data_IF_477843926091
#
_entry.id   IF_477843926091
#
_cell.length_a   1.000
_cell.length_b   1.000
_cell.length_c   1.000
_cell.angle_alpha   90.00
_cell.angle_beta   90.00
_cell.angle_gamma   90.00
#
_symmetry.space_group_name_H-M   'P 1'
#
loop_
_entity.id
_entity.type
_entity.pdbx_description
1 polymer ?
#
# COMPACT_ATOMS: atom_id res chain seq x y z
N UNK A 1 25.09 28.85 -101.51
CA UNK A 1 25.32 29.66 -100.39
C UNK A 1 25.64 29.95 -99.02
N UNK A 2 26.23 29.23 -98.42
CA UNK A 2 26.26 29.19 -96.25
C UNK A 2 26.19 28.51 -95.95
N UNK A 3 26.93 27.62 -95.06
CA UNK A 3 26.68 26.23 -94.79
C UNK A 3 26.41 26.52 -93.11
N UNK A 4 25.72 26.05 -92.42
CA UNK A 4 25.20 25.99 -90.99
C UNK A 4 26.08 24.59 -90.56
N UNK A 5 26.62 24.74 -89.53
CA UNK A 5 27.28 23.26 -88.70
C UNK A 5 26.21 22.58 -87.65
N UNK A 6 26.41 21.37 -87.83
CA UNK A 6 25.45 20.44 -87.34
C UNK A 6 26.15 20.66 -85.66
N UNK A 7 24.95 20.45 -85.12
CA UNK A 7 25.02 20.04 -83.49
C UNK A 7 24.76 18.46 -83.50
N UNK A 8 25.95 18.16 -82.61
CA UNK A 8 26.19 17.10 -82.08
C UNK A 8 25.58 16.61 -80.67
N UNK A 9 24.44 15.95 -80.49
CA UNK A 9 23.87 15.63 -79.07
C UNK A 9 25.06 14.38 -78.93
N UNK A 10 25.79 15.08 -77.39
CA UNK A 10 26.17 13.69 -76.72
C UNK A 10 25.21 13.56 -75.63
N UNK A 11 24.46 12.50 -75.14
CA UNK A 11 24.06 12.32 -73.64
C UNK A 11 24.53 12.78 -72.62
N UNK A 12 24.24 13.60 -71.62
CA UNK A 12 24.90 13.87 -70.47
C UNK A 12 24.71 12.28 -69.67
N UNK A 13 25.73 11.83 -69.54
CA UNK A 13 25.87 10.82 -68.51
C UNK A 13 26.48 10.61 -67.15
N UNK A 14 26.64 12.66 -66.98
CA UNK A 14 26.50 12.54 -65.72
C UNK A 14 25.50 13.25 -64.71
N UNK A 15 24.19 12.70 -65.43
CA UNK A 15 22.92 13.26 -64.74
C UNK A 15 22.57 12.19 -63.75
N UNK A 16 23.22 10.94 -65.24
CA UNK A 16 22.31 9.91 -64.80
C UNK A 16 23.09 8.79 -63.72
N UNK A 17 24.49 9.46 -63.50
CA UNK A 17 25.45 8.79 -62.44
C UNK A 17 25.06 9.66 -60.59
N UNK A 18 24.56 10.94 -60.63
CA UNK A 18 24.24 11.82 -60.03
C UNK A 18 22.30 11.31 -58.88
N UNK A 19 21.51 10.69 -59.92
CA UNK A 19 20.47 10.00 -59.27
C UNK A 19 20.94 8.69 -59.12
N UNK A 20 21.46 7.88 -59.61
CA UNK A 20 21.82 6.46 -59.10
C UNK A 20 22.38 6.04 -57.59
N UNK A 21 23.21 7.35 -57.53
CA UNK A 21 24.01 7.88 -56.34
C UNK A 21 22.72 8.16 -55.18
N UNK A 22 22.22 8.75 -55.54
CA UNK A 22 21.17 9.34 -54.23
C UNK A 22 19.64 8.49 -54.08
N UNK A 23 19.67 7.55 -54.84
CA UNK A 23 19.05 6.58 -54.72
C UNK A 23 19.34 5.57 -54.23
N UNK A 24 20.70 5.38 -53.99
CA UNK A 24 21.48 4.05 -53.51
C UNK A 24 21.26 4.53 -51.59
N UNK A 25 21.40 5.89 -51.53
CA UNK A 25 21.95 6.38 -49.98
C UNK A 25 20.42 6.42 -49.55
N UNK A 26 19.35 6.11 -49.79
CA UNK A 26 17.95 5.95 -49.59
C UNK A 26 17.30 5.25 -48.78
N UNK A 27 18.32 4.06 -49.00
CA UNK A 27 17.67 2.67 -48.73
C UNK A 27 18.32 2.37 -47.05
N UNK A 28 19.49 3.12 -46.90
CA UNK A 28 19.92 2.56 -45.17
C UNK A 28 19.49 3.10 -44.14
N UNK A 29 18.49 3.97 -43.82
CA UNK A 29 18.20 4.64 -42.90
C UNK A 29 17.05 3.86 -42.00
N UNK A 30 16.28 3.05 -42.57
CA UNK A 30 15.27 2.42 -42.32
C UNK A 30 15.20 0.72 -40.97
N UNK A 31 16.55 0.62 -40.66
CA UNK A 31 16.70 -0.56 -39.76
C UNK A 31 17.13 -0.35 -38.41
N UNK A 32 16.34 1.03 -38.06
CA UNK A 32 16.27 1.14 -36.49
C UNK A 32 15.40 0.18 -35.65
N UNK A 33 16.17 -1.18 -35.85
CA UNK A 33 15.63 -2.03 -34.96
C UNK A 33 15.09 -1.45 -33.18
N UNK A 34 13.95 -1.27 -33.38
CA UNK A 34 13.26 -1.63 -31.78
C UNK A 34 14.25 -2.39 -30.70
N UNK A 35 14.98 -1.82 -30.66
CA UNK A 35 15.87 -2.95 -29.46
C UNK A 35 14.63 -3.12 -28.57
N UNK A 36 14.24 -4.26 -27.90
CA UNK A 36 13.21 -4.48 -27.30
C UNK A 36 13.73 -3.88 -25.43
N UNK A 37 13.79 -3.12 -25.52
CA UNK A 37 13.67 -2.52 -24.09
C UNK A 37 13.38 -3.47 -22.71
N UNK A 38 14.00 -4.65 -22.58
CA UNK A 38 13.71 -5.53 -21.03
C UNK A 38 14.15 -4.49 -20.24
N UNK A 39 13.06 -3.61 -19.52
CA UNK A 39 13.23 -3.11 -18.23
C UNK A 39 13.27 -4.07 -17.36
N UNK A 40 13.99 -5.28 -17.24
CA UNK A 40 14.12 -6.40 -15.53
C UNK A 40 13.62 -5.17 -14.96
N UNK A 41 12.47 -5.45 -14.22
CA UNK A 41 12.31 -4.80 -13.73
C UNK A 41 12.18 -5.75 -12.27
N UNK A 42 13.44 -5.46 -11.14
CA UNK A 42 13.63 -6.12 -10.28
C UNK A 42 12.09 -6.27 -9.41
N UNK A 43 11.46 -6.87 -9.14
CA UNK A 43 10.79 -7.31 -8.01
C UNK A 43 11.04 -7.57 -6.89
N UNK A 44 10.92 -6.24 -6.43
CA UNK A 44 11.75 -6.31 -4.82
C UNK A 44 10.52 -6.34 -3.79
N UNK A 45 10.40 -7.66 -2.82
CA UNK A 45 9.41 -7.56 -1.71
C UNK A 45 9.65 -6.69 -0.54
N UNK A 46 8.92 -5.82 -0.49
CA UNK A 46 9.13 -5.34 0.57
C UNK A 46 8.38 -5.20 1.95
N UNK A 47 9.06 -4.92 3.05
CA UNK A 47 8.34 -5.96 4.22
C UNK A 47 8.54 -4.62 5.61
N UNK A 48 7.60 -4.28 5.61
CA UNK A 48 7.51 -3.12 7.47
C UNK A 48 7.64 -4.33 8.20
N UNK A 49 8.63 -4.27 9.28
CA UNK A 49 8.73 -4.82 10.40
C UNK A 49 8.70 -4.31 11.81
N UNK A 50 7.88 -4.83 12.13
CA UNK A 50 7.58 -3.94 13.78
C UNK A 50 8.79 -4.56 14.85
N UNK A 51 9.47 -4.15 15.87
CA UNK A 51 9.88 -5.37 16.84
C UNK A 51 9.64 -4.95 17.90
N UNK A 52 9.29 -5.66 19.31
CA UNK A 52 9.10 -5.32 20.45
C UNK A 52 9.85 -6.07 21.30
N UNK A 53 9.91 -5.88 22.32
CA UNK A 53 10.57 -7.08 23.51
C UNK A 53 9.55 -7.41 24.01
N UNK A 54 9.41 -8.26 25.35
CA UNK A 54 8.44 -8.43 26.25
C UNK A 54 7.47 -8.06 26.80
N UNK A 55 8.07 -6.80 26.97
CA UNK A 55 7.23 -5.61 27.83
C UNK A 55 6.33 -4.48 26.32
N UNK A 56 6.36 -5.22 25.30
CA UNK A 56 5.86 -4.48 24.34
C UNK A 56 6.54 -3.06 23.87
N UNK A 57 7.66 -2.94 24.40
CA UNK A 57 8.05 -1.22 24.45
C UNK A 57 8.64 -1.87 22.35
N UNK A 58 8.96 -0.15 22.24
CA UNK A 58 9.25 -1.09 20.01
C UNK A 58 10.54 -1.23 20.59
N UNK A 59 11.81 -1.71 20.01
CA UNK A 59 12.99 -1.75 19.58
C UNK A 59 13.36 -1.02 17.82
N UNK A 60 13.88 -0.38 18.06
CA UNK A 60 14.60 1.01 16.96
C UNK A 60 15.99 1.08 17.13
N UNK A 61 16.59 0.23 17.80
CA UNK A 61 17.87 0.36 17.49
C UNK A 61 18.90 -1.21 16.86
N UNK A 62 18.41 -1.95 16.08
CA UNK A 62 18.73 -3.29 15.59
C UNK A 62 19.45 -2.51 13.98
N UNK A 63 20.24 -3.60 13.49
CA UNK A 63 20.92 -2.95 12.28
C UNK A 63 20.58 -4.09 11.48
N UNK A 64 21.19 -4.26 9.92
CA UNK A 64 20.61 -4.96 9.02
C UNK A 64 20.93 -6.72 9.48
N UNK A 65 21.89 -6.71 9.56
CA UNK A 65 22.90 -7.94 9.99
C UNK A 65 21.61 -8.98 11.51
N UNK A 66 20.75 -7.92 12.08
CA UNK A 66 20.22 -8.59 12.65
C UNK A 66 18.70 -9.52 12.55
N UNK A 67 17.88 -8.99 11.09
CA UNK A 67 17.33 -9.59 10.72
C UNK A 67 17.46 -11.07 9.63
N UNK A 68 16.86 -12.06 10.27
CA UNK A 68 17.17 -13.35 9.38
C UNK A 68 15.68 -13.57 8.38
N UNK A 69 15.67 -13.20 7.41
CA UNK A 69 13.94 -13.09 6.24
C UNK A 69 14.32 -14.41 5.54
N UNK A 70 13.04 -14.76 5.71
CA UNK A 70 13.13 -16.42 5.13
C UNK A 70 11.40 -16.52 4.49
N UNK A 71 11.98 -16.81 2.89
CA UNK A 71 10.51 -17.38 1.94
C UNK A 71 10.30 -18.48 2.07
N UNK A 72 9.10 -18.87 2.39
CA UNK A 72 8.80 -20.66 1.92
C UNK A 72 9.70 -21.97 3.02
N UNK A 73 10.16 -21.18 3.77
CA UNK A 73 11.42 -21.71 4.79
C UNK A 73 12.73 -21.43 3.69
N UNK A 74 13.23 -21.23 2.99
CA UNK A 74 14.58 -20.61 2.36
C UNK A 74 14.90 -19.08 2.63
N UNK A 75 16.40 -19.12 3.57
CA UNK A 75 16.75 -17.40 3.57
C UNK A 75 16.74 -17.03 2.79
N UNK A 76 16.54 -15.77 2.58
CA UNK A 76 16.53 -14.78 1.69
C UNK A 76 17.74 -13.81 1.91
N UNK A 77 18.30 -12.86 1.10
CA UNK A 77 19.18 -12.31 1.52
C UNK A 77 18.77 -10.88 1.45
N UNK A 78 18.99 -9.94 2.21
CA UNK A 78 17.96 -8.81 2.85
C UNK A 78 18.82 -7.58 1.54
N UNK A 79 18.52 -7.24 0.64
CA UNK A 79 18.94 -6.14 -0.56
C UNK A 79 18.62 -4.36 -0.30
N UNK A 80 18.39 -4.36 0.89
CA UNK A 80 17.79 -3.09 1.38
C UNK A 80 17.42 -3.24 2.53
N UNK A 81 17.51 -2.19 3.78
CA UNK A 81 17.72 -2.06 5.12
C UNK A 81 17.25 -0.39 5.25
N UNK A 82 16.54 0.05 5.80
CA UNK A 82 15.97 1.61 6.46
C UNK A 82 15.57 1.40 7.79
N UNK A 83 15.85 2.55 9.02
CA UNK A 83 15.20 3.17 9.95
C UNK A 83 14.48 3.94 10.20
N UNK A 84 14.75 5.07 8.30
CA UNK A 84 14.73 6.12 8.11
C UNK A 84 12.70 5.86 8.18
N UNK A 85 12.12 6.62 8.78
CA UNK A 85 10.95 6.43 8.60
C UNK A 85 10.38 7.27 7.30
N UNK A 86 9.88 6.10 6.30
CA UNK A 86 9.56 6.82 4.73
C UNK A 86 8.00 7.40 5.44
N UNK A 87 7.53 8.69 4.73
CA UNK A 87 6.08 9.11 4.81
C UNK A 87 5.14 7.79 4.86
N UNK A 88 3.69 8.37 5.43
CA UNK A 88 2.70 7.13 5.12
C UNK A 88 1.95 7.92 4.83
N UNK A 89 1.10 7.00 3.71
CA UNK A 89 -0.13 7.39 3.00
C UNK A 89 -1.10 6.75 3.71
N UNK A 90 -2.25 7.12 4.26
CA UNK A 90 -3.24 6.35 5.77
C UNK A 90 -4.49 6.72 5.07
N UNK A 91 -5.24 5.58 5.21
CA UNK A 91 -6.69 6.15 4.86
C UNK A 91 -7.28 5.42 6.68
N UNK A 92 -8.15 6.17 7.12
CA UNK A 92 -8.95 6.62 8.14
C UNK A 92 -10.46 6.49 8.02
N UNK A 93 -10.44 4.96 8.45
CA UNK A 93 -11.71 4.05 7.99
C UNK A 93 -12.67 4.92 9.17
N UNK A 94 -14.07 5.30 9.63
CA UNK A 94 -14.76 5.67 10.91
C UNK A 94 -16.18 5.14 10.31
N UNK A 95 -16.67 4.57 11.49
CA UNK A 95 -17.90 3.56 11.37
C UNK A 95 -18.88 4.99 11.98
N UNK A 96 -19.84 4.77 11.24
CA UNK A 96 -20.74 6.19 11.37
C UNK A 96 -22.67 5.28 11.79
N UNK A 97 -22.36 4.09 11.83
CA UNK A 97 -23.54 3.15 11.96
C UNK A 97 -23.98 3.80 13.26
N UNK A 98 -25.60 3.39 13.24
CA UNK A 98 -26.57 3.89 14.10
C UNK A 98 -25.73 3.17 15.55
N UNK A 99 -25.64 2.06 15.62
CA UNK A 99 -24.61 1.67 16.92
C UNK A 99 -23.88 2.63 17.65
N UNK A 100 -23.19 3.74 16.83
CA UNK A 100 -22.03 4.29 16.97
C UNK A 100 -22.52 5.87 17.39
N UNK A 101 -23.74 6.09 17.42
CA UNK A 101 -24.49 7.43 18.04
C UNK A 101 -24.35 7.97 19.37
N UNK A 102 -23.85 7.27 20.58
CA UNK A 102 -23.35 7.61 21.74
C UNK A 102 -21.72 7.16 21.86
N UNK A 103 -21.42 6.88 20.76
CA UNK A 103 -19.48 6.57 20.97
C UNK A 103 -18.52 8.11 20.01
N UNK A 104 -19.98 8.31 18.80
CA UNK A 104 -19.10 8.99 17.20
C UNK A 104 -18.77 10.64 18.37
N UNK A 105 -19.02 11.11 19.10
CA UNK A 105 -18.20 12.42 19.73
C UNK A 105 -16.74 11.97 20.13
N UNK A 106 -16.69 10.98 21.04
CA UNK A 106 -15.09 10.28 21.74
C UNK A 106 -14.57 9.80 19.91
N UNK A 107 -15.00 8.99 18.77
CA UNK A 107 -14.17 8.72 17.64
C UNK A 107 -14.33 9.60 17.22
N UNK A 108 -14.54 11.02 17.32
CA UNK A 108 -14.16 11.77 16.96
C UNK A 108 -13.05 13.01 16.81
N UNK A 109 -13.14 12.91 18.34
CA UNK A 109 -11.77 13.38 19.30
C UNK A 109 -10.50 12.74 19.03
N UNK A 110 -11.12 11.10 19.34
CA UNK A 110 -9.81 10.59 18.95
C UNK A 110 -9.00 10.53 17.72
N UNK A 111 -10.08 10.41 16.51
CA UNK A 111 -9.43 10.31 15.03
C UNK A 111 -8.83 11.99 14.48
N UNK A 112 -9.42 13.13 15.49
CA UNK A 112 -9.00 14.17 15.11
C UNK A 112 -7.42 13.93 15.96
N UNK A 113 -7.23 13.82 17.12
CA UNK A 113 -5.91 14.16 18.12
C UNK A 113 -5.16 13.20 17.06
N UNK A 114 -5.46 11.59 16.26
CA UNK A 114 -4.67 11.29 15.63
C UNK A 114 -3.65 11.58 14.49
N UNK A 115 -4.70 12.44 13.18
CA UNK A 115 -4.23 12.91 12.32
C UNK A 115 -3.27 14.12 12.68
N UNK A 116 -3.30 14.81 14.08
CA UNK A 116 -2.49 15.69 14.37
C UNK A 116 -1.39 15.58 14.83
N UNK A 117 -0.76 13.94 15.03
CA UNK A 117 0.35 13.41 15.23
C UNK A 117 0.79 13.20 14.05
N UNK A 118 0.36 13.08 12.76
CA UNK A 118 1.30 13.19 11.69
C UNK A 118 2.04 13.47 10.91
N UNK A 119 3.08 13.60 10.52
CA UNK A 119 4.13 14.30 9.80
C UNK A 119 3.42 14.99 9.06
N UNK A 120 4.42 16.31 8.73
CA UNK A 120 4.40 16.96 7.61
C UNK A 120 4.43 16.62 6.02
N UNK A 121 4.86 15.30 6.10
CA UNK A 121 4.71 14.57 4.62
C UNK A 121 3.74 13.37 4.64
N UNK A 122 3.84 12.88 5.56
CA UNK A 122 2.20 11.95 5.66
C UNK A 122 1.36 12.82 5.07
N UNK A 123 0.35 11.69 4.32
CA UNK A 123 -0.75 11.98 3.64
C UNK A 123 -2.13 10.94 4.52
N UNK A 124 -3.08 11.72 4.24
CA UNK A 124 -4.50 10.96 5.02
C UNK A 124 -5.34 10.91 3.97
N UNK A 125 -6.46 9.95 4.18
CA UNK A 125 -8.05 10.66 3.71
C UNK A 125 -8.65 9.52 4.70
N UNK A 126 -9.96 10.88 4.83
CA UNK A 126 -11.10 10.04 6.17
C UNK A 126 -12.22 9.35 5.15
N UNK A 127 -12.37 8.01 5.22
CA UNK A 127 -13.42 7.64 4.53
C UNK A 127 -14.41 7.09 5.91
N UNK A 128 -15.95 7.15 5.65
CA UNK A 128 -17.10 7.46 6.62
C UNK A 128 -17.74 6.27 5.81
N UNK A 129 -18.22 5.52 6.78
CA UNK A 129 -18.98 4.36 6.30
C UNK A 129 -19.93 3.57 7.39
N UNK A 130 -21.33 4.07 7.03
CA UNK A 130 -22.73 3.07 7.58
C UNK A 130 -23.02 2.07 6.36
N UNK A 131 -23.88 2.38 6.07
CA UNK A 131 -24.95 1.46 5.00
C UNK A 131 -24.14 1.91 4.06
N UNK A 132 -23.92 2.95 3.40
CA UNK A 132 -23.16 3.55 2.38
C UNK A 132 -21.15 3.68 2.73
N UNK A 133 -20.42 3.86 1.52
CA UNK A 133 -19.09 3.87 2.13
C UNK A 133 -19.06 5.88 0.88
N UNK A 134 -18.15 6.74 2.05
CA UNK A 134 -17.93 7.93 1.51
C UNK A 134 -16.62 8.01 1.74
N UNK A 135 -16.17 8.83 0.80
CA UNK A 135 -14.36 9.51 1.22
C UNK A 135 -14.98 10.86 1.57
N UNK A 136 -14.90 11.15 2.77
CA UNK A 136 -15.08 12.42 2.84
C UNK A 136 -14.05 13.59 2.47
N UNK A 137 -12.90 13.07 2.73
CA UNK A 137 -11.78 13.89 2.34
C UNK A 137 -10.82 12.74 1.88
N UNK A 138 -10.63 13.23 0.76
CA UNK A 138 -9.35 12.75 -0.11
C UNK A 138 -8.40 12.58 0.20
N UNK A 139 -6.83 11.80 -0.30
CA UNK A 139 -5.67 11.95 0.12
C UNK A 139 -5.21 13.74 0.88
N UNK A 140 -4.60 14.20 1.84
CA UNK A 140 -4.12 15.39 2.07
C UNK A 140 -3.29 15.33 3.19
N UNK A 141 -2.57 16.35 2.76
CA UNK A 141 -1.58 16.31 4.22
C UNK A 141 -1.99 17.91 5.41
N UNK A 142 -3.46 18.57 4.60
CA UNK A 142 -3.72 19.49 5.57
C UNK A 142 -4.68 19.10 6.21
N UNK A 143 -4.17 19.33 7.79
CA UNK A 143 -4.86 18.56 8.98
C UNK A 143 -6.55 19.70 8.92
N UNK A 144 -6.42 20.75 8.94
CA UNK A 144 -7.69 21.34 8.55
C UNK A 144 -8.64 20.96 7.92
N UNK A 145 -8.10 20.20 6.53
CA UNK A 145 -9.33 19.47 5.56
C UNK A 145 -9.74 18.38 6.61
N UNK A 146 -8.37 17.34 7.33
CA UNK A 146 -8.86 16.15 7.79
C UNK A 146 -10.10 16.35 9.00
N UNK A 147 -9.52 17.29 9.98
CA UNK A 147 -10.93 17.77 10.74
C UNK A 147 -12.01 17.85 10.59
N UNK A 148 -11.79 18.87 9.71
CA UNK A 148 -13.49 18.98 9.01
C UNK A 148 -14.28 18.45 8.45
N UNK A 149 -13.60 17.46 7.66
CA UNK A 149 -14.06 15.65 7.58
C UNK A 149 -14.64 14.76 8.66
N UNK A 150 -13.61 14.77 9.93
CA UNK A 150 -13.80 14.06 11.35
C UNK A 150 -15.27 14.72 11.82
N UNK A 151 -15.23 16.02 11.94
CA UNK A 151 -16.28 16.49 12.38
C UNK A 151 -17.45 16.57 11.97
N UNK A 152 -17.82 16.45 10.70
CA UNK A 152 -19.17 16.36 9.64
C UNK A 152 -19.87 14.82 10.24
N UNK A 153 -18.84 13.76 10.69
CA UNK A 153 -19.49 12.30 10.57
C UNK A 153 -21.00 12.73 11.29
N UNK A 154 -21.35 11.82 10.93
CA UNK A 154 -23.10 11.70 11.87
C UNK A 154 -23.40 9.95 11.60
N UNK A 155 -23.99 9.56 12.81
CA UNK A 155 -24.32 8.12 13.10
C UNK A 155 -26.20 8.08 12.50
N UNK A 156 -25.74 6.79 11.58
CA UNK A 156 -27.06 6.31 10.81
C UNK A 156 -26.64 5.41 10.13
N UNK A 157 -27.87 4.68 9.77
CA UNK A 157 -27.47 2.83 8.72
C UNK A 157 -27.16 2.29 9.40
N UNK A 158 -26.68 1.14 8.60
CA UNK A 158 -26.04 -0.58 8.67
C UNK A 158 -24.35 -0.05 9.01
N UNK A 159 -23.91 -1.43 9.00
CA UNK A 159 -22.50 -1.04 8.67
C UNK A 159 -22.06 -2.24 7.22
N UNK A 160 -21.58 -1.23 6.60
CA UNK A 160 -20.29 -1.90 5.46
C UNK A 160 -18.80 -1.69 5.76
N UNK A 161 -18.82 -2.35 6.64
CA UNK A 161 -16.92 -2.62 7.18
C UNK A 161 -16.05 -3.44 5.71
N UNK A 162 -16.73 -4.48 5.06
CA UNK A 162 -15.96 -5.38 4.35
C UNK A 162 -15.87 -4.31 2.79
N UNK A 163 -16.73 -3.56 2.63
CA UNK A 163 -17.30 -2.60 1.42
C UNK A 163 -16.04 -1.41 1.75
N UNK A 164 -16.27 -0.62 3.10
CA UNK A 164 -15.39 0.50 3.55
C UNK A 164 -13.46 -0.37 3.01
N UNK A 165 -13.23 -1.11 3.58
CA UNK A 165 -11.78 -1.77 3.53
C UNK A 165 -11.40 -1.94 2.19
N UNK A 166 -12.40 -2.82 1.38
CA UNK A 166 -12.25 -2.96 0.05
C UNK A 166 -12.17 -1.42 -0.83
N UNK A 167 -12.75 -1.01 -0.60
CA UNK A 167 -13.05 0.31 -1.44
C UNK A 167 -11.12 1.47 -1.15
N UNK A 168 -10.76 1.29 0.40
CA UNK A 168 -10.15 2.16 1.09
C UNK A 168 -8.50 1.03 0.39
N UNK A 169 -8.28 0.06 0.22
CA UNK A 169 -7.72 -0.54 -0.45
C UNK A 169 -7.21 0.02 -1.79
N UNK A 170 -8.23 -0.10 -2.38
CA UNK A 170 -8.40 0.60 -4.08
C UNK A 170 -8.16 1.74 -4.02
N UNK A 171 -8.07 2.44 -2.78
CA UNK A 171 -8.23 4.02 -2.94
C UNK A 171 -6.38 4.51 -2.60
N UNK A 172 -5.72 3.37 -1.37
CA UNK A 172 -4.24 3.51 -1.64
C UNK A 172 -3.21 3.22 -2.56
N UNK A 173 -4.17 1.88 -3.47
CA UNK A 173 -3.66 1.73 -4.67
C UNK A 173 -3.07 2.86 -6.03
N UNK A 174 -3.94 3.71 -5.52
CA UNK A 174 -3.87 4.86 -6.27
C UNK A 174 -2.82 5.83 -6.08
N UNK A 175 -2.06 5.94 -5.16
CA UNK A 175 -1.04 6.61 -4.29
C UNK A 175 -0.12 6.42 -4.96
N UNK A 176 0.19 6.35 -6.07
CA UNK A 176 1.63 6.38 -6.64
C UNK A 176 2.91 6.99 -6.39
N UNK A 177 4.21 6.75 -5.91
CA UNK A 177 5.34 7.74 -6.19
C UNK A 177 5.79 7.97 -7.93
N UNK A 178 5.77 9.26 -7.75
CA UNK A 178 6.01 9.89 -8.73
C UNK A 178 7.82 10.12 -8.85
N UNK A 179 8.45 10.06 -7.65
CA UNK A 179 9.91 9.89 -7.43
C UNK A 179 10.22 8.45 -6.57
N UNK A 180 11.45 8.50 -5.77
CA UNK A 180 11.76 7.65 -4.99
C UNK A 180 11.46 8.33 -3.88
N UNK A 181 11.80 10.11 -3.58
CA UNK A 181 11.57 10.25 -2.42
C UNK A 181 10.30 10.03 -2.39
N UNK A 182 8.89 9.97 -3.03
CA UNK A 182 7.62 9.71 -2.95
C UNK A 182 7.31 8.78 -2.61
N UNK A 183 8.09 7.78 -2.65
CA UNK A 183 7.56 6.34 -2.46
C UNK A 183 7.15 5.98 -0.40
N UNK A 184 5.50 5.48 -0.40
CA UNK A 184 4.97 5.95 0.66
C UNK A 184 4.67 4.37 1.33
N UNK A 185 5.15 4.24 3.12
CA UNK A 185 4.64 3.31 3.27
C UNK A 185 2.96 3.17 3.50
N UNK A 186 1.88 2.60 3.18
CA UNK A 186 0.45 2.87 3.18
C UNK A 186 -0.14 2.09 4.55
N UNK A 187 -0.94 2.23 5.01
CA UNK A 187 -1.51 1.96 5.97
C UNK A 187 -3.14 2.39 6.20
N UNK A 188 -4.04 1.40 6.62
CA UNK A 188 -4.90 1.46 6.82
C UNK A 188 -5.55 1.48 8.34
N UNK A 189 -6.37 1.96 8.92
CA UNK A 189 -7.02 1.90 10.38
C UNK A 189 -8.26 2.07 10.27
N UNK A 190 -9.33 1.22 10.98
CA UNK A 190 -10.56 1.10 10.64
C UNK A 190 -10.75 1.00 11.94
N UNK A 191 -11.88 1.78 12.10
CA UNK A 191 -12.69 1.61 13.81
C UNK A 191 -14.36 1.27 13.81
N UNK A 192 -14.52 0.61 14.22
CA UNK A 192 -15.90 0.17 14.20
C UNK A 192 -16.71 -0.80 15.67
N UNK A 193 -17.16 -1.05 16.03
CA UNK A 193 -18.06 -1.28 17.22
C UNK A 193 -18.80 -2.89 17.30
N UNK A 194 -18.58 -2.96 15.52
CA UNK A 194 -19.74 -4.25 15.25
C UNK A 194 -19.32 -4.64 13.94
N UNK A 195 -20.43 -5.36 13.49
CA UNK A 195 -20.21 -6.89 12.76
C UNK A 195 -21.06 -6.12 11.31
N UNK A 196 -20.33 -6.32 10.39
CA UNK A 196 -20.54 -6.44 9.15
C UNK A 196 -22.16 -7.04 8.67
N UNK A 197 -23.01 -5.46 8.43
CA UNK A 197 -24.35 -6.25 8.07
C UNK A 197 -25.11 -5.59 6.85
N UNK A 198 -24.01 -5.36 5.71
CA UNK A 198 -24.55 -4.78 4.69
C UNK A 198 -23.30 -4.80 3.61
N UNK A 199 -22.87 -5.26 3.34
CA UNK A 199 -21.70 -5.27 2.58
C UNK A 199 -21.99 -6.00 1.72
N UNK A 200 -21.54 -5.83 0.06
CA UNK A 200 -21.45 -6.56 -0.76
C UNK A 200 -20.94 -7.55 -1.28
N UNK A 201 -19.33 -7.01 -0.83
CA UNK A 201 -17.95 -7.47 -1.18
C UNK A 201 -18.05 -8.90 0.39
N UNK A 202 -17.35 -9.84 0.05
CA UNK A 202 -17.30 -11.14 1.03
C UNK A 202 -15.93 -10.97 1.56
N UNK A 203 -16.05 -11.14 2.60
CA UNK A 203 -14.61 -11.27 4.06
C UNK A 203 -13.66 -11.99 3.29
N UNK A 204 -13.56 -13.21 2.33
CA UNK A 204 -12.73 -13.41 1.44
C UNK A 204 -12.13 -12.39 0.30
N UNK A 205 -12.60 -12.05 -0.12
CA UNK A 205 -12.38 -11.20 -1.10
C UNK A 205 -11.78 -9.69 -0.84
N UNK A 206 -12.20 -9.63 0.71
CA UNK A 206 -11.48 -8.53 1.24
C UNK A 206 -9.82 -9.14 1.51
N UNK A 207 -9.85 -10.05 2.12
CA UNK A 207 -8.93 -10.59 2.69
C UNK A 207 -7.88 -11.05 1.57
N UNK A 208 -8.35 -11.24 0.18
CA UNK A 208 -7.72 -11.71 -1.47
C UNK A 208 -6.73 -10.56 -1.49
N UNK A 209 -7.54 -9.39 -1.45
CA UNK A 209 -7.09 -7.64 -1.48
C UNK A 209 -5.95 -7.14 -0.49
N UNK A 210 -6.24 -7.23 0.58
CA UNK A 210 -5.52 -7.00 1.46
C UNK A 210 -4.09 -7.90 1.45
N UNK A 211 -4.06 -9.00 1.61
CA UNK A 211 -2.75 -9.98 1.12
C UNK A 211 -1.94 -9.35 -0.39
N UNK A 212 -3.14 -8.98 -1.28
CA UNK A 212 -2.15 -8.37 -2.41
C UNK A 212 -1.82 -7.38 -2.63
N UNK A 213 -2.21 -6.56 -1.19
CA UNK A 213 -1.45 -4.88 -1.18
C UNK A 213 -0.19 -4.77 -0.28
N UNK A 214 0.19 -3.66 -0.48
CA UNK A 214 1.33 -3.59 0.26
C UNK A 214 0.92 -2.64 2.00
N UNK A 215 -0.47 -2.65 1.73
CA UNK A 215 -0.92 -2.04 3.17
C UNK A 215 -0.59 -2.50 4.41
N UNK A 216 -0.51 -2.22 5.41
CA UNK A 216 -0.43 -2.68 6.82
C UNK A 216 -1.89 -2.09 7.50
N UNK A 217 -3.09 -2.80 7.84
CA UNK A 217 -4.53 -3.14 8.60
C UNK A 217 -4.37 -2.95 9.86
N UNK A 218 -4.46 -1.48 10.62
CA UNK A 218 -4.90 -1.55 11.60
C UNK A 218 -6.11 -1.87 11.93
N UNK A 219 -6.81 -2.58 13.05
CA UNK A 219 -8.27 -2.57 13.25
C UNK A 219 -8.29 -1.94 14.34
N UNK A 220 -9.68 -1.44 15.13
CA UNK A 220 -10.24 -1.26 16.74
C UNK A 220 -11.39 -1.85 16.84
N UNK A 221 -11.91 -2.60 17.58
CA UNK A 221 -13.09 -3.14 17.78
C UNK A 221 -13.44 -2.72 19.17
N UNK A 222 -14.65 -1.88 18.88
CA UNK A 222 -14.75 -1.56 21.11
C UNK A 222 -15.70 -2.95 20.86
N UNK A 223 -14.76 -3.40 22.43
CA UNK A 223 -15.75 -4.90 23.16
C UNK A 223 -17.58 -3.85 23.23
N UNK A 224 -18.35 -4.83 22.99
CA UNK A 224 -19.86 -4.04 23.52
C UNK A 224 -19.79 -5.13 25.10
N UNK A 225 -21.28 -5.12 25.54
CA UNK A 225 -21.17 -5.33 26.88
C UNK A 225 -21.68 -7.19 27.05
N UNK A 226 -21.84 -7.23 25.26
CA UNK A 226 -22.13 -8.90 25.89
C UNK A 226 -21.16 -9.39 24.59
N UNK A 227 -20.08 -9.52 25.01
CA UNK A 227 -18.62 -10.26 24.54
C UNK A 227 -18.65 -11.56 24.03
N UNK A 228 -19.98 -12.31 24.42
CA UNK A 228 -20.19 -13.38 24.05
C UNK A 228 -21.16 -13.84 22.57
N UNK A 229 -21.58 -12.31 22.21
CA UNK A 229 -22.57 -12.44 21.31
C UNK A 229 -21.75 -13.29 20.21
N UNK A 230 -22.51 -13.54 19.48
CA UNK A 230 -21.88 -14.63 17.62
C UNK A 230 -21.53 -13.35 16.69
N UNK A 231 -22.18 -12.71 16.73
CA UNK A 231 -21.23 -11.10 15.73
C UNK A 231 -20.06 -10.93 16.63
N UNK A 232 -19.82 -10.35 17.55
CA UNK A 232 -19.33 -10.04 18.11
C UNK A 232 -17.97 -11.15 17.72
N UNK A 233 -17.73 -11.99 18.41
CA UNK A 233 -16.95 -13.23 17.99
C UNK A 233 -16.36 -12.91 16.22
N UNK A 234 -17.65 -12.80 15.36
CA UNK A 234 -17.14 -12.54 14.03
C UNK A 234 -16.31 -11.68 13.59
N UNK A 235 -17.01 -10.09 14.24
CA UNK A 235 -16.26 -9.15 13.48
C UNK A 235 -14.67 -9.22 14.44
N UNK A 236 -14.73 -10.06 15.83
CA UNK A 236 -13.38 -10.11 16.18
C UNK A 236 -12.49 -11.07 15.52
N UNK A 237 -13.15 -12.08 14.83
CA UNK A 237 -12.19 -12.84 13.63
C UNK A 237 -11.51 -12.12 12.84
N UNK A 238 -12.50 -11.03 11.74
CA UNK A 238 -12.45 -10.60 10.63
C UNK A 238 -11.19 -9.81 10.96
N UNK A 239 -11.39 -8.65 12.00
CA UNK A 239 -10.63 -7.95 12.49
C UNK A 239 -8.89 -8.47 12.79
N UNK A 240 -8.85 -9.38 13.63
CA UNK A 240 -8.06 -10.08 14.07
C UNK A 240 -6.99 -11.11 12.39
N UNK A 241 -7.94 -11.31 11.66
CA UNK A 241 -6.88 -12.02 10.66
C UNK A 241 -6.81 -10.84 9.82
N UNK A 242 -7.67 -10.04 9.39
CA UNK A 242 -6.89 -8.84 8.45
C UNK A 242 -5.85 -8.15 9.32
N UNK A 243 -5.27 -7.71 10.29
CA UNK A 243 -4.22 -7.13 10.87
C UNK A 243 -3.01 -8.25 10.84
N UNK A 244 -3.27 -9.61 11.13
CA UNK A 244 -2.04 -10.46 10.90
C UNK A 244 -1.61 -10.83 10.19
N UNK A 245 -2.67 -11.19 8.74
CA UNK A 245 -2.00 -11.66 7.47
C UNK A 245 -0.99 -10.11 6.75
N UNK A 246 -1.55 -8.81 6.75
CA UNK A 246 -0.87 -7.72 6.72
C UNK A 246 0.00 -6.85 7.61
N UNK A 247 0.78 -7.56 8.61
CA UNK A 247 1.32 -7.36 9.77
C UNK A 247 1.48 -5.78 10.54
N UNK A 248 -0.62 -5.49 10.69
CA UNK A 248 -0.72 -4.73 11.29
C UNK A 248 -1.30 -5.60 12.28
N UNK A 249 -2.08 -4.74 13.48
CA UNK A 249 -2.44 -4.93 14.88
C UNK A 249 -3.87 -4.65 15.33
N UNK A 250 -4.51 -6.05 15.60
CA UNK A 250 -6.00 -5.81 16.04
C UNK A 250 -6.05 -5.38 17.63
N UNK A 251 -6.81 -4.20 18.49
CA UNK A 251 -7.20 -3.70 19.58
C UNK A 251 -8.32 -3.79 19.57
N UNK A 252 -8.92 -3.97 20.97
CA UNK A 252 -9.99 -4.76 21.24
C UNK A 252 -10.28 -3.62 22.67
N UNK A 253 -10.42 -2.40 22.31
CA UNK A 253 -10.14 -1.38 23.97
C UNK A 253 -11.72 -1.40 24.63
N UNK A 254 -11.50 -2.14 26.27
CA UNK A 254 -12.81 -2.43 26.94
C UNK A 254 -13.55 -1.24 26.68
N UNK A 255 -13.57 -0.12 26.78
CA UNK A 255 -14.08 1.54 26.78
C UNK A 255 -13.78 2.46 25.57
N UNK A 256 -14.81 2.95 25.17
CA UNK A 256 -14.06 4.19 24.23
C UNK A 256 -13.32 5.25 24.24
N UNK A 257 -13.17 5.54 25.64
CA UNK A 257 -11.93 6.16 26.48
C UNK A 257 -10.80 5.74 26.54
N UNK A 258 -10.78 4.74 25.66
CA UNK A 258 -9.68 3.76 25.49
C UNK A 258 -8.52 4.06 24.20
N UNK A 259 -9.88 5.00 23.33
CA UNK A 259 -9.37 5.10 22.13
C UNK A 259 -7.82 6.06 21.47
N UNK A 260 -7.55 7.09 22.41
CA UNK A 260 -6.64 8.15 22.54
C UNK A 260 -5.43 7.13 22.44
N UNK A 261 -5.73 6.78 23.60
CA UNK A 261 -4.29 5.50 23.82
C UNK A 261 -3.78 4.68 22.92
N UNK A 262 -4.83 3.95 22.22
CA UNK A 262 -4.76 3.12 21.00
C UNK A 262 -4.23 3.39 19.87
N UNK A 263 -4.72 4.94 19.72
CA UNK A 263 -4.26 5.65 18.17
C UNK A 263 -2.90 6.27 18.78
N UNK A 264 -2.26 6.76 19.80
CA UNK A 264 -1.16 6.79 20.23
C UNK A 264 -0.13 5.71 19.79
N UNK A 265 -0.47 4.12 20.22
CA UNK A 265 0.20 3.13 20.16
C UNK A 265 0.47 3.03 18.66
N UNK A 266 -0.73 3.13 17.86
CA UNK A 266 -0.61 2.82 16.46
C UNK A 266 0.06 3.97 15.96
N UNK A 267 0.20 5.20 16.02
CA UNK A 267 1.37 6.35 15.50
C UNK A 267 2.60 6.13 15.90
N UNK A 268 2.69 5.09 17.24
CA UNK A 268 4.06 5.00 18.51
C UNK A 268 4.91 3.83 17.01
N UNK A 269 4.09 3.14 16.35
CA UNK A 269 4.38 2.01 15.96
C UNK A 269 4.77 2.18 14.97
N UNK A 270 4.22 2.81 14.23
CA UNK A 270 4.31 3.21 12.46
C UNK A 270 5.35 4.07 12.79
N UNK A 271 5.79 5.18 13.38
CA UNK A 271 7.28 5.39 14.26
C UNK A 271 8.27 4.97 13.90
N UNK A 272 7.78 3.35 14.25
CA UNK A 272 9.36 2.96 15.05
C UNK A 272 9.53 1.56 14.06
N UNK A 273 8.84 1.21 12.93
CA UNK A 273 8.84 0.05 11.87
C UNK A 273 10.57 0.13 10.63
N UNK A 274 10.58 -0.71 10.77
CA UNK A 274 11.90 -1.16 9.81
C UNK A 274 11.75 -0.86 8.72
N UNK A 275 12.07 -0.94 7.57
CA UNK A 275 11.58 -1.40 6.09
C UNK A 275 13.05 -2.58 5.32
N UNK A 276 12.21 -3.59 5.37
CA UNK A 276 13.24 -4.55 4.63
C UNK A 276 12.78 -4.57 2.96
N UNK A 277 13.70 -4.84 2.49
CA UNK A 277 13.77 -5.20 0.89
C UNK A 277 14.53 -6.61 0.63
N UNK A 278 14.07 -7.44 -0.19
CA UNK A 278 14.50 -8.68 -0.77
C UNK A 278 14.52 -8.84 -2.16
N UNK A 279 14.90 -9.60 -3.24
CA UNK A 279 14.70 -10.05 -4.60
C UNK A 279 14.74 -11.55 -3.72
N UNK A 280 13.44 -12.13 -4.15
CA UNK A 280 13.06 -13.92 -3.91
C UNK A 280 14.13 -14.40 -5.08
N UNK A 281 14.52 -15.16 -3.88
CA UNK A 281 15.53 -16.29 -4.33
C UNK A 281 14.58 -17.33 -5.66
N UNK A 282 13.35 -17.36 -5.43
CA UNK A 282 12.31 -18.10 -6.23
C UNK A 282 11.84 -17.57 -7.67
N UNK A 283 12.43 -17.57 -8.50
CA UNK A 283 12.41 -17.19 -10.29
C UNK A 283 10.76 -17.43 -10.84
N UNK A 284 10.02 -18.32 -9.92
CA UNK A 284 8.89 -18.47 -10.48
C UNK A 284 7.97 -17.22 -10.16
N UNK A 285 7.20 -16.92 -11.30
CA UNK A 285 6.11 -16.02 -11.92
C UNK A 285 5.08 -16.57 -11.77
N UNK A 286 4.58 -17.41 -10.76
CA UNK A 286 3.87 -18.05 -10.89
C UNK A 286 2.18 -17.67 -10.09
N UNK A 287 1.80 -16.31 -9.59
CA UNK A 287 0.88 -16.37 -8.94
C UNK A 287 0.83 -16.93 -7.34
N UNK A 288 1.55 -17.82 -6.66
CA UNK A 288 1.48 -18.27 -5.92
C UNK A 288 2.00 -17.55 -4.68
N UNK A 289 1.04 -18.17 -3.47
CA UNK A 289 1.13 -17.59 -2.26
C UNK A 289 2.56 -17.95 -2.00
N UNK A 290 3.46 -17.16 -1.31
CA UNK A 290 4.42 -17.05 -0.62
C UNK A 290 4.68 -16.53 0.53
N UNK A 291 4.76 -17.70 1.42
CA UNK A 291 5.24 -16.99 3.35
C UNK A 291 6.18 -16.24 3.29
N UNK A 292 6.10 -15.88 4.39
CA UNK A 292 7.23 -14.78 4.68
C UNK A 292 7.14 -15.59 6.13
N UNK A 293 8.38 -15.56 6.56
CA UNK A 293 8.94 -15.49 8.52
C UNK A 293 10.75 -14.39 8.37
N UNK A 294 9.94 -13.74 9.45
CA UNK A 294 11.59 -13.04 9.92
C UNK A 294 11.59 -13.19 11.57
N UNK A 295 12.69 -13.92 11.59
CA UNK A 295 13.33 -13.94 12.75
C UNK A 295 15.03 -12.75 13.17
N UNK A 296 14.84 -12.59 14.42
CA UNK A 296 15.93 -11.61 14.69
C UNK A 296 16.91 -12.69 14.97
N UNK A 297 18.25 -11.86 15.54
CA UNK A 297 19.74 -12.19 16.00
C UNK A 297 19.48 -12.18 17.27
N UNK A 298 18.80 -10.78 17.66
CA UNK A 298 18.94 -10.63 19.23
C UNK A 298 17.84 -11.56 20.17
N UNK A 299 17.57 -11.92 21.24
CA UNK A 299 17.18 -13.00 21.92
C UNK A 299 15.99 -11.55 22.43
N UNK A 300 14.93 -12.15 22.85
CA UNK A 300 13.72 -11.83 23.69
C UNK A 300 13.02 -10.63 22.90
N UNK A 301 13.06 -10.94 21.67
CA UNK A 301 12.65 -9.49 20.97
C UNK A 301 11.65 -10.24 19.64
N UNK A 302 10.64 -10.09 19.86
CA UNK A 302 9.92 -10.47 18.42
C UNK A 302 8.97 -9.37 17.28
N UNK A 303 9.60 -9.59 16.13
CA UNK A 303 9.58 -9.19 15.35
C UNK A 303 7.78 -9.33 14.29
N UNK A 304 6.98 -8.74 14.32
CA UNK A 304 5.73 -8.50 13.93
C UNK A 304 5.89 -8.13 12.09
N UNK A 305 5.31 -8.82 10.89
CA UNK A 305 5.17 -8.17 9.63
C UNK A 305 4.28 -9.15 8.72
N UNK A 306 4.00 -8.60 7.49
CA UNK A 306 3.51 -9.22 6.39
C UNK A 306 3.37 -11.19 6.68
N UNK A 307 2.23 -11.27 7.16
CA UNK A 307 2.70 -13.40 6.77
C UNK A 307 2.97 -13.96 5.18
N UNK A 308 3.07 -13.12 4.07
CA UNK A 308 3.28 -13.54 3.10
C UNK A 308 2.96 -12.36 1.78
N UNK A 309 3.16 -12.87 0.48
CA UNK A 309 2.73 -12.11 -0.73
C UNK A 309 2.10 -13.00 -1.77
N UNK A 310 1.93 -12.39 -2.36
CA UNK A 310 1.91 -13.19 -4.20
C UNK A 310 2.57 -13.19 -4.87
N UNK A 311 3.56 -14.15 -5.37
CA UNK A 311 4.45 -13.79 -7.05
C UNK A 311 3.91 -13.56 -7.53
N UNK A 312 4.74 -12.31 -8.23
CA UNK A 312 4.27 -11.99 -9.91
C UNK A 312 3.43 -13.14 -10.67
N UNK A 313 3.22 -12.40 -11.61
CA UNK A 313 2.15 -13.41 -12.62
C UNK A 313 3.21 -13.09 -14.11
N UNK A 314 3.80 -13.74 -14.71
CA UNK A 314 3.76 -13.86 -16.16
C UNK A 314 2.90 -12.62 -17.25
N UNK A 315 3.08 -11.33 -17.46
CA UNK A 315 1.99 -11.06 -18.22
C UNK A 315 2.18 -11.09 -19.73
#
# INVERSE_FOLDING_TARGET
MVHGPGESLEPDVKRLTFVVVLLSVGVIVSLSGQQPSFRAGVDIVSLNVTVTDAATHYITDLEEGDFLVFEDGIKQNVTFFSRRQSPIALSLLLDSSASMEEHLSVLQQAATNFVHKLKSNDIAQVIDFDSRVEIRQGFTGNQAELDTAISQLAAGGSTSLHNAIYIALKELRKVRAVNEEDVRRQALIVFSDGEDTSSLVSFDEVLDLAKRSETSIYTIALRGSDVQAKGFREAEFVMRTLAQETGGRAFFPAKIDDLNGVYTQIADELASQYTLGYTSANPRRDGAWRRIVVQLSRPNVTPRTKKGYYAPTVR
#
